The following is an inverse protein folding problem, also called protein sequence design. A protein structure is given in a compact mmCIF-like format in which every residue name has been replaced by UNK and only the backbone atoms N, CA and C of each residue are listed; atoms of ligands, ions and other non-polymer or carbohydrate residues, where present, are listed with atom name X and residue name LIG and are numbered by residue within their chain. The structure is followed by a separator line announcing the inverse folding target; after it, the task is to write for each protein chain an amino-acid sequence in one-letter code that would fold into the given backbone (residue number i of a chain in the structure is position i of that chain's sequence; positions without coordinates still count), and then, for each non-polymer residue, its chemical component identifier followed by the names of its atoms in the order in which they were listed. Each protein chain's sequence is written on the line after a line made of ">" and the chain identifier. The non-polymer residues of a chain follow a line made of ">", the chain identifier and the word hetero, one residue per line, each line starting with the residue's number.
data_IF_712342807718
#
_entry.id   IF_712342807718
#
_cell.length_a   1.000
_cell.length_b   1.000
_cell.length_c   1.000
_cell.angle_alpha   90.00
_cell.angle_beta   90.00
_cell.angle_gamma   90.00
#
_symmetry.space_group_name_H-M   'P 1'
#
loop_
_entity.id
_entity.type
_entity.pdbx_description
1 polymer ?
#
# COMPACT_ATOMS: atom_id res chain seq x y z
N UNK A 1 -6.43 -4.97 5.42
CA UNK A 1 -6.66 -4.55 4.69
C UNK A 1 -5.59 -3.32 4.16
N UNK A 2 -4.72 -2.69 5.43
CA UNK A 2 -4.00 -2.44 5.75
C UNK A 2 -2.64 -2.52 4.23
N UNK A 3 -2.35 -3.75 3.81
CA UNK A 3 -1.62 -4.40 2.54
C UNK A 3 -1.53 -4.02 1.84
N UNK A 4 -3.12 -3.71 1.09
CA UNK A 4 -3.87 -3.59 -0.05
C UNK A 4 -2.94 -2.15 -0.19
N UNK A 5 -3.36 -1.51 0.71
CA UNK A 5 -3.16 0.51 0.34
C UNK A 5 -1.78 0.51 0.70
N UNK A 6 -0.90 0.03 1.28
CA UNK A 6 0.68 -0.33 1.37
C UNK A 6 0.88 -0.50 -0.09
N UNK A 7 0.29 -1.87 -0.73
CA UNK A 7 1.31 -1.72 -2.12
C UNK A 7 0.57 -1.11 -2.94
N UNK A 8 -0.09 -0.22 -3.22
CA UNK A 8 -0.67 0.92 -4.16
C UNK A 8 -0.35 2.05 -3.69
N UNK A 9 0.33 2.28 -2.52
CA UNK A 9 1.40 3.39 -2.47
C UNK A 9 2.60 2.63 -2.83
N UNK A 10 3.29 1.94 -2.61
CA UNK A 10 4.55 1.51 -3.47
C UNK A 10 4.47 1.35 -5.43
N UNK A 11 2.94 1.23 -5.01
CA UNK A 11 2.95 1.43 -6.77
C UNK A 11 3.10 2.85 -7.08
N UNK A 12 2.56 3.71 -6.56
CA UNK A 12 2.17 4.74 -6.83
C UNK A 12 3.38 6.11 -6.96
N UNK A 13 4.35 5.36 -6.03
CA UNK A 13 5.67 5.76 -5.54
C UNK A 13 7.02 5.46 -6.79
N UNK A 14 6.42 4.69 -7.52
CA UNK A 14 7.33 4.05 -8.35
C UNK A 14 8.33 3.14 -7.86
N UNK A 15 7.86 2.30 -6.74
CA UNK A 15 8.59 0.99 -6.27
C UNK A 15 9.31 -0.24 -7.57
N UNK A 16 10.88 -0.04 -7.75
CA UNK A 16 11.22 -1.02 -8.64
C UNK A 16 10.54 -2.09 -8.71
N UNK A 17 10.05 -2.59 -10.00
CA UNK A 17 10.02 -3.80 -10.55
C UNK A 17 8.86 -4.18 -9.68
N UNK A 18 7.63 -3.38 -9.54
CA UNK A 18 6.32 -3.32 -8.39
C UNK A 18 5.51 -4.46 -9.17
N UNK A 19 5.38 -4.49 -10.66
CA UNK A 19 4.52 -5.07 -11.56
C UNK A 19 4.82 -6.88 -11.12
N UNK A 20 5.92 -6.95 -11.47
CA UNK A 20 6.50 -8.66 -11.31
C UNK A 20 6.63 -8.70 -9.99
N UNK A 21 6.80 -8.17 -9.26
CA UNK A 21 5.76 -8.23 -6.99
C UNK A 21 4.70 -8.64 -7.02
N UNK A 22 4.22 -7.53 -7.65
CA UNK A 22 2.17 -7.85 -7.56
C UNK A 22 1.62 -9.09 -8.33
N UNK A 23 2.32 -9.21 -9.42
CA UNK A 23 2.30 -10.32 -10.24
C UNK A 23 2.40 -12.09 -9.73
N UNK A 24 3.82 -12.23 -8.79
CA UNK A 24 4.30 -13.21 -8.14
C UNK A 24 3.14 -13.07 -6.98
N UNK A 25 2.73 -12.41 -6.72
CA UNK A 25 1.65 -12.58 -5.35
C UNK A 25 0.65 -13.46 -5.41
N UNK A 26 -0.26 -12.58 -6.61
CA UNK A 26 -0.92 -13.16 -7.12
C UNK A 26 -1.13 -14.32 -7.83
N UNK A 27 0.11 -15.00 -8.84
CA UNK A 27 0.35 -16.17 -8.83
C UNK A 27 0.37 -17.13 -7.99
N UNK A 28 0.97 -16.85 -6.64
CA UNK A 28 1.55 -17.97 -5.48
C UNK A 28 0.34 -18.25 -4.96
N UNK A 29 -0.90 -16.80 -5.14
CA UNK A 29 -1.93 -17.35 -3.89
C UNK A 29 -1.57 -17.28 -2.70
N UNK A 30 -3.31 -17.94 -1.86
CA UNK A 30 -3.06 -17.84 -0.55
C UNK A 30 -1.98 -19.58 -0.21
N UNK A 31 -0.99 -20.37 -1.11
CA UNK A 31 -0.39 -21.22 -1.14
C UNK A 31 0.89 -20.92 -0.41
N UNK A 32 1.45 -20.21 -0.38
CA UNK A 32 3.01 -19.39 0.11
C UNK A 32 2.49 -18.18 1.60
N UNK A 33 3.53 -18.61 2.86
CA UNK A 33 3.21 -17.16 3.30
C UNK A 33 3.62 -15.99 2.56
N UNK A 34 2.63 -14.77 2.39
CA UNK A 34 2.94 -13.64 2.31
C UNK A 34 4.46 -13.13 2.39
N UNK A 35 4.99 -13.00 3.65
CA UNK A 35 6.19 -12.78 4.25
C UNK A 35 7.67 -13.08 3.31
N UNK A 36 7.15 -14.71 2.70
CA UNK A 36 8.65 -15.30 2.06
C UNK A 36 8.47 -14.34 0.82
N UNK A 37 7.54 -14.19 0.47
CA UNK A 37 7.53 -13.33 -1.09
C UNK A 37 7.97 -12.00 -0.90
N UNK A 38 7.32 -11.35 -0.39
CA UNK A 38 7.53 -9.75 0.28
C UNK A 38 9.06 -9.83 0.42
N UNK A 39 9.88 -10.84 1.49
CA UNK A 39 11.60 -10.66 1.66
C UNK A 39 11.91 -11.27 0.32
N UNK A 40 11.84 -11.90 -0.65
CA UNK A 40 12.48 -12.03 -1.92
C UNK A 40 12.18 -10.55 -2.69
N UNK A 41 11.49 -9.93 -2.31
CA UNK A 41 11.37 -8.75 -3.17
C UNK A 41 12.20 -7.43 -2.30
N UNK A 42 12.68 -7.73 -0.82
CA UNK A 42 13.41 -6.74 -0.46
C UNK A 42 12.74 -5.86 0.83
N UNK A 43 10.86 -6.30 1.00
CA UNK A 43 10.19 -5.78 1.55
C UNK A 43 9.78 -6.80 2.84
N UNK A 44 10.15 -6.27 4.21
CA UNK A 44 9.73 -6.72 5.29
C UNK A 44 8.31 -6.40 5.86
N UNK A 45 7.79 -7.36 6.05
CA UNK A 45 6.09 -6.88 6.85
C UNK A 45 6.28 -7.01 7.99
N UNK A 46 7.83 -7.25 8.94
CA UNK A 46 7.43 -7.17 10.32
C UNK A 46 8.20 -5.64 10.64
N UNK A 47 8.67 -5.17 9.44
CA UNK A 47 9.16 -3.50 10.11
C UNK A 47 8.07 -2.07 9.58
N UNK A 48 7.91 -1.85 10.84
CA UNK A 48 6.83 -0.62 10.87
C UNK A 48 6.84 0.36 9.76
N UNK A 49 8.14 0.67 9.65
CA UNK A 49 8.13 1.85 8.27
C UNK A 49 7.65 1.28 7.15
N UNK A 50 6.90 -0.31 6.52
CA UNK A 50 6.69 -0.56 5.76
C UNK A 50 5.25 -0.37 5.84
N UNK A 51 4.66 -0.04 7.46
CA UNK A 51 3.19 -0.07 7.42
C UNK A 51 2.61 1.39 7.39
N UNK A 52 4.26 2.08 7.76
CA UNK A 52 3.48 3.28 8.05
C UNK A 52 3.34 4.53 6.49
N UNK A 53 3.82 3.75 5.44
CA UNK A 53 3.27 4.39 3.92
C UNK A 53 1.75 3.97 3.80
N UNK A 54 1.22 3.04 4.18
CA UNK A 54 -0.06 2.94 3.87
C UNK A 54 -0.67 3.63 4.94
N UNK A 55 -0.32 3.65 6.24
CA UNK A 55 -1.34 4.57 6.95
C UNK A 55 -0.96 6.15 6.58
N UNK A 56 0.29 6.38 6.27
CA UNK A 56 0.17 8.16 5.32
C UNK A 56 -0.46 8.19 4.26
N UNK A 57 -0.91 7.13 3.32
CA UNK A 57 -1.56 7.34 2.01
C UNK A 57 -3.38 7.06 2.86
N UNK A 58 -3.90 6.41 3.72
CA UNK A 58 -4.68 6.64 4.27
C UNK A 58 -5.03 8.04 5.02
N UNK A 59 -4.21 8.86 5.64
CA UNK A 59 -4.28 9.44 6.46
C UNK A 59 -4.51 11.32 4.96
N UNK A 60 -3.84 10.98 3.92
CA UNK A 60 -3.63 11.58 3.22
C UNK A 60 -5.59 11.88 2.43
N UNK A 61 -5.76 10.48 2.13
CA UNK A 61 -7.07 10.23 2.10
C UNK A 61 -8.61 10.81 2.75
N UNK A 62 -7.89 11.06 3.87
CA UNK A 62 -9.33 11.55 4.99
C UNK A 62 -8.88 13.36 5.36
N UNK A 63 -7.84 13.92 4.85
CA UNK A 63 -7.64 15.12 4.82
C UNK A 63 -8.62 15.70 3.36
N UNK A 64 -8.25 14.50 1.92
CA UNK A 64 -8.38 15.22 0.97
C UNK A 64 -10.45 14.99 0.75
N UNK A 65 -11.01 14.07 2.01
CA UNK A 65 -12.19 13.74 2.07
C UNK A 65 -12.56 14.83 2.86
N UNK A 66 -12.25 15.48 4.09
CA UNK A 66 -12.37 16.69 4.58
C UNK A 66 -11.89 17.76 3.93
N UNK A 67 -11.21 17.97 3.03
CA UNK A 67 -11.30 19.31 2.49
C UNK A 67 -12.91 19.29 1.13
N UNK A 68 -13.36 17.91 0.35
CA UNK A 68 -14.47 18.19 -0.43
C UNK A 68 -15.24 18.60 0.49
N UNK A 69 -15.72 18.10 2.10
CA UNK A 69 -16.64 18.72 3.04
C UNK A 69 -16.94 19.78 3.42
N UNK A 70 -15.67 20.15 3.15
CA UNK A 70 -15.57 21.82 3.50
C UNK A 70 -16.00 22.86 2.20
N UNK A 71 -15.15 22.48 1.00
CA UNK A 71 -15.95 22.79 -0.44
C UNK A 71 -17.55 22.73 -0.45
N UNK A 72 -18.03 21.70 -0.24
CA UNK A 72 -19.64 21.76 -0.22
C UNK A 72 -19.93 22.86 0.87
N UNK A 73 -20.15 22.48 1.90
CA UNK A 73 -20.90 23.46 2.85
C UNK A 73 -20.66 24.96 2.65
N UNK A 74 -19.36 25.21 1.89
CA UNK A 74 -19.15 26.77 1.46
C UNK A 74 -19.87 27.37 0.25
N UNK A 75 -20.65 26.08 -0.69
CA UNK A 75 -21.54 26.33 -1.09
C UNK A 75 -23.10 26.74 -0.84
#
# INVERSE_FOLDING_TARGET
>A
ELLVLTLYQLYREGYPRFEELYLSLLKEGGSRPPQLQFESFGLNLENPNFWERGIKFLREMVEEFRELVRKEKGK
#
